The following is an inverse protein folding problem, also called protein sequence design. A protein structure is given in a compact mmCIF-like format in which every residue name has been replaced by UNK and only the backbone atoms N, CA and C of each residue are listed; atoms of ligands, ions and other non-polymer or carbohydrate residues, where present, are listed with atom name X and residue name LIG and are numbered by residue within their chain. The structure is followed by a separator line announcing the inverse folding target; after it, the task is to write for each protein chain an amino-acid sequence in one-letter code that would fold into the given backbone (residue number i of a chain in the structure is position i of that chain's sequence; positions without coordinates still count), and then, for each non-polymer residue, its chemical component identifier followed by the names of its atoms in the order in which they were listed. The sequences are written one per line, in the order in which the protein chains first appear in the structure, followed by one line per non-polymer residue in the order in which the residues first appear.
data_IF_413095335586
#
_entry.id   IF_413095335586
#
_cell.length_a   1.000
_cell.length_b   1.000
_cell.length_c   1.000
_cell.angle_alpha   90.00
_cell.angle_beta   90.00
_cell.angle_gamma   90.00
#
_symmetry.space_group_name_H-M   'P 1'
#
loop_
_entity.id
_entity.type
_entity.pdbx_description
1 polymer ?
#
# COMPACT_ATOMS: atom_id res chain seq x y z
N UNK A 1 0.28 -0.16 25.20
CA UNK A 1 -0.23 0.18 24.43
C UNK A 1 1.32 0.77 23.14
N UNK A 2 0.40 0.27 22.41
CA UNK A 2 1.47 0.42 20.90
C UNK A 2 1.68 1.38 20.97
N UNK A 3 2.78 1.80 20.69
CA UNK A 3 3.31 3.62 20.72
C UNK A 3 2.83 4.10 19.09
N UNK A 4 3.05 3.03 18.15
CA UNK A 4 2.34 3.87 17.01
C UNK A 4 1.02 4.39 17.09
N UNK A 5 0.17 3.47 17.82
CA UNK A 5 -1.05 3.67 18.01
C UNK A 5 -1.43 4.85 18.62
N UNK A 6 -0.86 5.32 19.39
CA UNK A 6 -0.61 6.95 20.52
C UNK A 6 -0.24 7.93 19.69
N UNK A 7 0.99 7.73 18.37
CA UNK A 7 0.70 8.86 17.76
C UNK A 7 0.17 8.98 16.48
N UNK A 8 -0.61 7.52 15.94
CA UNK A 8 -1.39 8.18 14.96
C UNK A 8 -3.13 8.10 15.61
N UNK A 9 -3.39 8.31 16.19
CA UNK A 9 -4.60 8.98 17.05
C UNK A 9 -4.77 10.29 17.97
N UNK A 10 -2.84 10.66 17.97
CA UNK A 10 -2.97 11.94 18.47
C UNK A 10 -4.16 13.54 17.61
N UNK A 11 -4.54 13.67 18.23
CA UNK A 11 -5.69 14.97 18.49
C UNK A 11 -6.61 14.35 17.20
N UNK A 12 -7.12 13.01 17.27
CA UNK A 12 -8.10 12.48 16.08
C UNK A 12 -9.47 13.49 16.71
N UNK A 13 -9.76 13.23 18.08
CA UNK A 13 -10.82 13.91 18.62
C UNK A 13 -11.21 15.23 18.52
N UNK A 14 -10.14 16.18 18.09
CA UNK A 14 -9.82 17.35 18.01
C UNK A 14 -9.53 18.42 17.04
N UNK A 15 -9.17 17.94 15.71
CA UNK A 15 -8.63 18.05 14.62
C UNK A 15 -9.12 17.23 13.20
N UNK A 16 -9.69 15.95 13.55
CA UNK A 16 -9.80 14.46 12.76
C UNK A 16 -8.49 13.66 12.39
N UNK A 17 -7.47 14.53 13.46
CA UNK A 17 -6.04 13.88 13.95
C UNK A 17 -5.19 14.70 12.77
N UNK A 18 -3.97 13.76 13.19
CA UNK A 18 -2.54 14.90 12.56
C UNK A 18 -1.70 13.61 11.69
N UNK A 19 -2.87 12.56 11.69
CA UNK A 19 -2.27 11.18 10.71
C UNK A 19 -2.81 11.01 9.87
N UNK A 20 -2.63 10.69 8.38
CA UNK A 20 -3.55 9.96 7.56
C UNK A 20 -3.10 8.97 6.43
N UNK A 21 -3.58 8.43 5.89
CA UNK A 21 -3.06 7.25 5.05
C UNK A 21 -3.05 8.26 3.90
N UNK A 22 -1.35 8.11 3.10
CA UNK A 22 -1.03 8.89 2.31
C UNK A 22 -1.70 8.23 1.13
N UNK A 23 -1.83 9.22 0.05
CA UNK A 23 -2.78 9.20 -1.31
C UNK A 23 -2.06 8.44 -2.17
N UNK A 24 -0.94 8.08 -2.31
CA UNK A 24 0.34 7.35 -3.14
C UNK A 24 -0.43 5.73 -2.92
N UNK A 25 -0.48 5.58 -1.61
CA UNK A 25 -0.43 4.06 -1.24
C UNK A 25 -2.31 3.46 -1.69
N UNK A 26 -3.05 4.73 -1.02
CA UNK A 26 -4.44 4.60 -1.78
C UNK A 26 -4.57 4.30 -3.04
N UNK A 27 -3.97 5.10 -3.97
CA UNK A 27 -3.76 4.79 -5.13
C UNK A 27 -3.57 3.66 -5.93
N UNK A 28 -2.24 3.14 -5.56
CA UNK A 28 -1.98 1.81 -5.90
C UNK A 28 -2.70 1.02 -5.72
N UNK A 29 -3.30 0.48 -4.13
CA UNK A 29 -4.24 -0.61 -3.52
C UNK A 29 -5.83 -0.25 -3.97
N UNK A 30 -6.02 0.91 -4.47
CA UNK A 30 -7.15 0.91 -4.90
C UNK A 30 -7.16 0.28 -6.60
N UNK A 31 -6.42 0.65 -7.23
CA UNK A 31 -5.72 0.91 -8.35
C UNK A 31 -5.87 -0.85 -9.00
N UNK A 32 -4.67 -1.49 -7.63
CA UNK A 32 -4.83 -3.32 -7.72
C UNK A 32 -5.95 -3.77 -6.84
N UNK A 33 -7.66 -3.32 -6.85
CA UNK A 33 -8.44 -3.74 -6.33
C UNK A 33 -7.81 -4.71 -5.24
N UNK A 34 -6.34 -4.33 -4.27
CA UNK A 34 -5.87 -4.81 -3.30
C UNK A 34 -6.76 -5.01 -1.62
N UNK A 35 -7.11 -6.46 -1.48
CA UNK A 35 -7.76 -6.90 -0.42
C UNK A 35 -7.33 -6.53 0.83
N UNK A 36 -5.88 -6.46 1.07
CA UNK A 36 -5.21 -5.61 1.98
C UNK A 36 -5.96 -4.54 2.42
N UNK A 37 -6.35 -3.94 1.81
CA UNK A 37 -6.97 -2.22 2.20
C UNK A 37 -7.81 -2.08 3.08
N UNK A 38 -8.57 -3.59 3.31
CA UNK A 38 -9.54 -3.74 4.59
C UNK A 38 -8.96 -3.60 6.11
N UNK A 39 -7.66 -4.30 5.67
CA UNK A 39 -6.58 -4.32 7.30
C UNK A 39 -5.84 -3.00 7.30
N UNK A 40 -5.56 -2.30 6.56
CA UNK A 40 -4.61 -1.15 6.61
C UNK A 40 -5.41 0.27 7.44
N UNK A 41 -6.71 0.08 6.41
CA UNK A 41 -7.46 1.41 6.37
C UNK A 41 -8.56 1.29 6.89
N UNK A 42 -8.96 2.53 7.59
CA UNK A 42 -10.39 2.66 8.16
C UNK A 42 -11.03 3.54 6.37
N UNK A 43 -12.33 3.11 6.25
CA UNK A 43 -13.25 3.61 5.15
C UNK A 43 -12.99 5.21 5.46
N UNK A 44 -13.33 6.18 3.81
CA UNK A 44 -13.40 7.33 3.97
C UNK A 44 -14.74 7.59 4.52
N UNK A 45 -15.24 8.95 4.61
CA UNK A 45 -16.01 9.92 4.45
C UNK A 45 -17.27 10.02 3.68
N UNK A 46 -16.45 9.97 2.58
CA UNK A 46 -17.14 9.77 0.98
C UNK A 46 -17.80 8.66 0.39
N UNK A 47 -19.27 9.05 0.34
CA UNK A 47 -20.06 7.81 -0.02
C UNK A 47 -19.53 7.15 -1.20
N UNK A 48 -18.91 7.97 -2.14
CA UNK A 48 -18.82 7.08 -3.73
C UNK A 48 -17.30 6.65 -3.47
N UNK A 49 -16.11 6.45 -2.62
CA UNK A 49 -15.12 6.47 -2.72
C UNK A 49 -14.58 6.25 -1.67
N UNK A 50 -14.43 4.46 -1.34
CA UNK A 50 -14.45 4.26 -0.08
C UNK A 50 -13.07 3.99 0.83
N UNK A 51 -12.49 4.00 0.07
CA UNK A 51 -10.53 4.89 0.51
C UNK A 51 -10.35 5.67 -0.13
N UNK A 52 -9.76 6.86 0.55
CA UNK A 52 -9.35 8.50 -0.10
C UNK A 52 -8.25 8.82 0.72
N UNK A 53 -6.94 8.77 0.20
CA UNK A 53 -5.56 8.90 0.95
C UNK A 53 -5.74 10.62 0.87
N UNK A 54 -5.04 11.01 1.83
CA UNK A 54 -4.27 12.38 1.74
C UNK A 54 -2.93 12.61 1.03
N UNK A 55 -3.16 13.50 0.50
CA UNK A 55 -2.26 13.87 -0.44
C UNK A 55 -1.33 14.88 0.12
N UNK A 56 0.42 14.26 0.37
CA UNK A 56 1.04 15.12 0.38
C UNK A 56 1.69 16.51 0.22
N UNK A 57 1.98 17.50 1.08
CA UNK A 57 2.30 18.55 0.65
C UNK A 57 0.80 19.99 0.16
N UNK A 58 -0.36 19.51 0.67
CA UNK A 58 -1.06 20.33 0.39
C UNK A 58 -1.44 21.04 1.39
N UNK A 59 -2.23 22.41 1.06
CA UNK A 59 -2.31 23.46 1.96
C UNK A 59 -3.42 23.20 2.81
N UNK A 60 -2.72 22.71 4.67
CA UNK A 60 -3.20 22.34 5.62
C UNK A 60 -4.81 23.24 5.86
N UNK A 61 -4.61 24.88 6.02
CA UNK A 61 -5.78 25.55 5.90
C UNK A 61 -7.15 25.04 5.10
N UNK A 62 -6.90 25.11 3.89
CA UNK A 62 -7.73 24.77 2.94
C UNK A 62 -8.76 23.40 3.46
N UNK A 63 -7.93 22.47 3.26
CA UNK A 63 -8.28 21.12 3.74
C UNK A 63 -9.06 20.45 5.17
N UNK A 64 -8.69 21.85 6.35
CA UNK A 64 -8.90 21.41 7.78
C UNK A 64 -10.50 20.91 8.03
N UNK A 65 -11.14 21.25 7.35
CA UNK A 65 -12.85 21.51 7.49
C UNK A 65 -12.87 19.58 6.66
N UNK A 66 -12.36 19.08 6.22
CA UNK A 66 -12.48 17.88 5.55
C UNK A 66 -11.38 16.43 5.83
N UNK A 67 -10.39 16.81 7.00
CA UNK A 67 -9.75 15.82 7.25
C UNK A 67 -10.31 14.82 7.75
N UNK A 68 -11.21 15.15 8.22
CA UNK A 68 -12.07 13.63 9.06
C UNK A 68 -13.01 13.03 7.67
N UNK A 69 -12.55 13.40 6.94
CA UNK A 69 -13.28 12.51 5.79
C UNK A 69 -11.89 11.62 5.02
N UNK A 70 -10.88 11.75 5.21
CA UNK A 70 -10.07 10.78 4.76
C UNK A 70 -9.72 9.69 5.61
N UNK A 71 -9.47 8.83 4.82
CA UNK A 71 -9.07 7.63 5.25
C UNK A 71 -7.70 7.45 6.32
N UNK A 72 -8.12 6.51 7.22
CA UNK A 72 -7.12 6.85 8.48
C UNK A 72 -6.18 5.39 8.68
N UNK A 73 -5.23 5.58 9.82
CA UNK A 73 -4.69 4.10 9.88
C UNK A 73 -5.28 2.84 10.52
N UNK A 74 -5.86 2.51 9.92
CA UNK A 74 -6.41 0.83 11.47
C UNK A 74 -5.28 0.38 11.67
N UNK A 75 -5.26 0.80 13.45
CA UNK A 75 -4.17 0.34 14.40
C UNK A 75 -5.16 -0.01 15.69
N UNK A 76 -4.85 -0.41 16.39
CA UNK A 76 -5.93 -0.54 17.86
C UNK A 76 -3.74 -0.57 18.69
N UNK A 77 -4.82 -0.16 20.23
CA UNK A 77 -3.96 -0.12 21.02
C UNK A 77 -3.17 -1.34 21.37
N UNK A 78 -3.27 -2.68 20.80
CA UNK A 78 -2.84 -3.83 21.78
C UNK A 78 -2.25 -4.38 20.51
N UNK A 79 -2.28 -3.76 18.90
CA UNK A 79 -1.86 -4.31 17.76
C UNK A 79 -0.27 -4.58 18.33
N UNK A 80 0.16 -5.81 17.50
CA UNK A 80 1.51 -6.36 17.55
C UNK A 80 2.25 -5.69 17.07
N UNK A 81 3.63 -4.56 17.57
CA UNK A 81 4.48 -3.99 16.48
C UNK A 81 5.20 -5.08 15.67
N UNK A 82 5.50 -5.22 14.77
CA UNK A 82 6.33 -5.66 13.62
C UNK A 82 7.63 -5.18 13.48
N UNK A 83 8.61 -6.27 13.79
CA UNK A 83 10.09 -6.17 13.87
C UNK A 83 11.01 -6.57 12.37
N UNK A 84 10.31 -7.72 11.76
CA UNK A 84 10.91 -8.12 10.54
C UNK A 84 9.32 -8.77 10.23
N UNK A 85 9.55 -8.48 8.89
CA UNK A 85 8.32 -8.84 8.00
C UNK A 85 9.16 -10.60 6.68
N UNK A 86 8.16 -11.42 6.66
CA UNK A 86 8.62 -12.23 6.35
C UNK A 86 8.37 -12.06 4.91
N UNK A 87 7.66 -11.28 4.29
CA UNK A 87 7.56 -11.18 3.10
C UNK A 87 8.11 -10.18 2.51
N UNK A 88 9.17 -8.83 3.31
CA UNK A 88 10.55 -8.26 2.95
C UNK A 88 11.47 -9.46 2.46
N UNK A 89 11.85 -10.61 3.32
CA UNK A 89 12.60 -11.46 3.24
C UNK A 89 12.63 -11.88 1.97
N UNK A 90 11.05 -11.96 1.44
CA UNK A 90 10.87 -13.03 0.34
C UNK A 90 11.35 -11.93 -1.24
N UNK A 91 10.87 -10.85 -0.69
CA UNK A 91 11.18 -9.71 -1.68
C UNK A 91 12.54 -9.29 -1.95
N UNK A 92 13.19 -9.29 -1.30
CA UNK A 92 14.38 -8.87 -1.23
C UNK A 92 15.39 -10.06 -1.57
N UNK A 93 14.44 -11.31 -1.47
CA UNK A 93 15.24 -12.66 -2.52
C UNK A 93 14.84 -12.56 -3.95
N UNK A 94 13.41 -12.02 -4.03
CA UNK A 94 13.33 -11.41 -5.64
C UNK A 94 14.08 -10.75 -5.95
N UNK A 95 14.51 -9.60 -5.42
CA UNK A 95 15.45 -8.58 -6.14
C UNK A 95 16.67 -8.84 -5.92
N UNK A 96 17.44 -9.92 -5.09
CA UNK A 96 18.47 -10.76 -5.02
C UNK A 96 18.96 -11.26 -6.42
N UNK A 97 17.48 -12.32 -6.77
CA UNK A 97 17.89 -13.27 -8.21
C UNK A 97 17.54 -12.60 -9.37
N UNK A 98 16.65 -11.69 -9.72
CA UNK A 98 16.26 -11.17 -10.45
C UNK A 98 17.09 -9.90 -11.12
N UNK A 99 17.91 -8.68 -10.25
CA UNK A 99 18.49 -8.06 -10.51
C UNK A 99 19.91 -7.81 -10.33
N UNK A 100 20.04 -9.06 -8.71
CA UNK A 100 21.62 -8.62 -8.87
C UNK A 100 22.25 -10.05 -9.26
N UNK A 101 21.12 -10.77 -9.52
CA UNK A 101 21.83 -12.24 -10.55
C UNK A 101 22.94 -13.58 -9.38
N UNK A 102 22.56 -12.93 -8.08
CA UNK A 102 22.58 -13.75 -6.96
C UNK A 102 21.63 -15.40 -7.17
N UNK A 103 22.45 -16.69 -6.58
CA UNK A 103 22.02 -17.70 -6.60
C UNK A 103 21.39 -17.59 -4.62
N UNK A 104 20.34 -17.41 -5.15
CA UNK A 104 19.24 -17.50 -3.98
C UNK A 104 18.42 -18.43 -3.71
N UNK A 105 18.92 -19.39 -4.42
CA UNK A 105 17.98 -20.94 -4.35
C UNK A 105 16.26 -21.44 -4.47
N UNK A 106 16.53 -20.13 -5.61
CA UNK A 106 15.22 -20.49 -6.38
C UNK A 106 15.15 -19.63 -7.86
N UNK A 107 14.15 -19.73 -8.05
CA UNK A 107 13.51 -18.19 -8.81
C UNK A 107 12.87 -16.98 -8.48
N UNK A 108 13.47 -16.02 -8.78
CA UNK A 108 12.65 -14.86 -8.87
C UNK A 108 11.52 -14.33 -8.72
N UNK A 109 10.32 -15.19 -9.65
CA UNK A 109 8.86 -15.42 -9.67
C UNK A 109 8.48 -16.07 -8.04
N UNK A 110 9.40 -17.02 -8.26
CA UNK A 110 8.83 -17.86 -7.19
C UNK A 110 8.98 -17.34 -5.47
N UNK A 111 9.90 -16.30 -4.98
CA UNK A 111 9.77 -15.21 -4.40
C UNK A 111 9.18 -14.48 -4.14
N UNK A 112 9.12 -13.44 -5.61
CA UNK A 112 8.46 -12.42 -5.41
C UNK A 112 6.41 -12.82 -5.55
N UNK A 113 6.25 -14.17 -6.16
CA UNK A 113 4.80 -14.52 -5.74
C UNK A 113 4.95 -15.07 -3.70
N UNK A 114 6.00 -15.57 -3.34
CA UNK A 114 5.39 -16.03 -1.97
C UNK A 114 5.37 -14.93 -1.40
N UNK A 115 6.34 -13.32 -1.58
CA UNK A 115 6.35 -12.25 -0.59
C UNK A 115 4.63 -11.42 -0.48
N UNK A 116 3.94 -11.65 -1.82
CA UNK A 116 2.67 -11.55 -2.02
C UNK A 116 1.52 -12.23 -1.33
N UNK A 117 1.97 -13.66 -0.75
CA UNK A 117 1.26 -14.29 -0.57
C UNK A 117 1.37 -14.50 0.97
N UNK A 118 2.54 -14.43 1.66
CA UNK A 118 2.86 -13.95 3.37
C UNK A 118 2.66 -12.67 3.60
N UNK A 119 2.13 -11.31 2.44
CA UNK A 119 1.48 -10.39 2.98
C UNK A 119 0.15 -10.63 3.19
N UNK A 120 -0.47 -11.53 1.87
CA UNK A 120 -2.14 -11.61 2.35
C UNK A 120 -2.35 -12.15 3.55
N UNK A 121 -1.55 -13.40 3.89
CA UNK A 121 -1.90 -14.50 5.24
C UNK A 121 -1.50 -13.65 6.53
N UNK A 122 -0.25 -12.80 6.57
CA UNK A 122 0.17 -11.87 7.67
C UNK A 122 -1.27 -10.94 8.23
N UNK A 123 -1.76 -10.14 6.48
CA UNK A 123 -3.43 -9.44 7.04
C UNK A 123 -4.36 -9.92 7.29
N UNK A 124 -4.77 -11.31 6.99
CA UNK A 124 -5.74 -12.28 6.79
C UNK A 124 -6.63 -11.60 5.58
N UNK A 125 -5.77 -11.63 4.36
CA UNK A 125 -6.67 -10.60 3.17
C UNK A 125 -7.40 -11.64 2.32
N UNK A 126 -7.43 -12.96 2.62
CA UNK A 126 -8.21 -13.89 1.88
C UNK A 126 -6.83 -14.60 1.22
N UNK A 127 -7.42 -15.15 0.06
CA UNK A 127 -6.46 -15.64 -1.36
C UNK A 127 -6.26 -14.78 -2.01
N UNK A 128 -4.39 -14.90 -2.34
CA UNK A 128 -3.65 -13.55 -3.62
C UNK A 128 -3.53 -14.30 -4.55
N UNK A 129 -4.51 -15.71 -5.09
CA UNK A 129 -4.49 -16.14 -5.63
C UNK A 129 -4.94 -15.25 -7.59
N UNK A 130 -6.18 -15.17 -6.99
CA UNK A 130 -6.32 -13.57 -8.60
C UNK A 130 -5.83 -12.42 -8.56
N UNK A 131 -5.41 -12.08 -7.85
CA UNK A 131 -4.42 -11.14 -7.41
C UNK A 131 -2.99 -10.97 -7.86
N UNK A 132 -2.65 -12.34 -7.96
CA UNK A 132 -1.02 -12.59 -8.63
C UNK A 132 -1.15 -12.95 -9.98
N UNK A 133 -2.68 -12.99 -10.10
CA UNK A 133 -2.53 -13.59 -11.92
C UNK A 133 -2.89 -11.97 -12.77
N UNK A 134 -3.27 -10.90 -12.02
CA UNK A 134 -3.96 -9.80 -12.83
C UNK A 134 -2.62 -9.21 -13.30
N UNK A 135 -3.35 -8.93 -14.67
CA UNK A 135 -2.05 -8.53 -15.42
C UNK A 135 -2.48 -6.99 -15.99
N UNK A 136 -3.20 -6.54 -15.64
CA UNK A 136 -4.64 -5.39 -16.40
C UNK A 136 -4.76 -4.52 -15.10
N UNK A 137 -4.40 -4.46 -13.72
CA UNK A 137 -4.89 -3.62 -13.12
C UNK A 137 -2.95 -2.47 -12.90
N UNK A 138 -3.89 -1.24 -12.48
CA UNK A 138 -2.64 -0.54 -12.59
C UNK A 138 -2.97 0.24 -11.29
N UNK A 139 -2.24 1.24 -10.57
CA UNK A 139 -2.30 2.13 -9.84
C UNK A 139 -3.31 3.18 -10.43
N UNK A 140 -4.12 4.07 -9.74
CA UNK A 140 -5.64 4.76 -9.93
C UNK A 140 -4.37 6.22 -10.26
N UNK A 141 -5.11 7.49 -10.53
CA UNK A 141 -5.19 8.29 -10.89
C UNK A 141 -5.56 9.30 -9.46
N UNK A 142 -5.12 9.96 -8.95
CA UNK A 142 -5.30 10.48 -7.70
C UNK A 142 -6.38 11.34 -8.04
N UNK A 143 -7.65 10.99 -7.11
CA UNK A 143 -8.81 12.11 -7.51
C UNK A 143 -8.71 12.77 -6.15
N UNK A 144 -8.85 13.92 -5.36
CA UNK A 144 -9.29 14.54 -4.40
C UNK A 144 -10.98 14.71 -4.02
N UNK A 145 -11.63 14.17 -3.55
CA UNK A 145 -13.00 13.90 -3.65
C UNK A 145 -13.55 15.49 -3.13
N UNK A 146 -12.53 16.36 -2.10
CA UNK A 146 -13.10 17.62 -1.88
C UNK A 146 -12.68 19.01 -2.73
N UNK A 147 -12.06 18.28 -3.99
CA UNK A 147 -11.76 19.63 -5.09
C UNK A 147 -10.99 20.66 -4.61
N UNK A 148 -10.36 20.61 -3.28
CA UNK A 148 -9.07 21.66 -3.08
C UNK A 148 -7.54 21.76 -3.14
N UNK A 149 -6.98 20.25 -3.71
CA UNK A 149 -6.04 19.79 -4.16
C UNK A 149 -6.34 18.78 -5.20
N UNK A 150 -6.59 19.31 -6.53
CA UNK A 150 -6.58 18.65 -7.66
C UNK A 150 -5.14 18.61 -8.05
N UNK A 151 -5.01 17.15 -8.34
CA UNK A 151 -3.73 16.68 -8.73
C UNK A 151 -3.92 14.93 -9.63
N UNK A 152 -3.67 14.90 -10.90
CA UNK A 152 -3.84 13.91 -11.78
C UNK A 152 -2.96 13.45 -12.56
N UNK A 153 -1.89 13.01 -11.65
CA UNK A 153 -0.89 12.54 -12.29
C UNK A 153 -0.88 11.00 -12.45
N UNK A 154 -0.23 10.12 -12.81
CA UNK A 154 -0.47 8.60 -13.01
C UNK A 154 0.88 8.50 -12.35
N UNK A 155 0.94 7.41 -11.07
CA UNK A 155 1.95 7.33 -10.26
C UNK A 155 2.47 6.23 -11.45
N UNK A 156 2.35 5.32 -11.95
CA UNK A 156 2.75 3.99 -12.90
C UNK A 156 1.96 3.57 -13.16
N UNK A 157 2.47 2.44 -14.26
CA UNK A 157 1.54 1.52 -14.95
C UNK A 157 1.86 0.07 -14.93
N UNK A 158 2.74 0.43 -13.79
CA UNK A 158 2.96 -1.31 -13.69
C UNK A 158 1.99 -2.40 -12.85
N UNK A 159 1.99 -3.37 -13.09
CA UNK A 159 1.33 -4.41 -13.27
C UNK A 159 1.60 -5.05 -11.95
N UNK A 160 0.61 -6.26 -11.48
CA UNK A 160 0.64 -7.35 -10.33
C UNK A 160 1.53 -8.57 -11.10
N UNK A 161 1.03 -9.18 -12.04
CA UNK A 161 1.63 -10.30 -12.54
C UNK A 161 3.22 -10.16 -12.73
N UNK A 162 3.62 -10.82 -12.61
CA UNK A 162 5.04 -11.35 -12.88
C UNK A 162 5.62 -11.91 -14.08
N UNK A 163 6.44 -10.32 -14.79
CA UNK A 163 6.34 -11.27 -16.51
C UNK A 163 7.99 -11.30 -16.34
N UNK A 164 8.39 -12.69 -16.67
CA UNK A 164 9.62 -12.63 -16.56
C UNK A 164 10.28 -12.25 -18.48
N UNK A 165 9.48 -11.59 -19.36
CA UNK A 165 10.25 -11.31 -20.58
C UNK A 165 10.60 -9.57 -20.16
N UNK A 166 9.71 -9.05 -19.27
CA UNK A 166 10.68 -7.74 -18.85
C UNK A 166 11.88 -7.45 -18.68
N UNK A 167 11.98 -6.13 -18.16
CA UNK A 167 13.65 -5.51 -18.39
C UNK A 167 14.07 -5.18 -16.91
N UNK A 168 14.79 -5.64 -16.45
CA UNK A 168 15.35 -5.74 -15.10
C UNK A 168 14.89 -4.47 -14.48
N UNK A 169 14.67 -3.17 -15.18
CA UNK A 169 14.09 -2.30 -14.48
C UNK A 169 12.23 -2.20 -13.90
N UNK A 170 11.79 -3.06 -15.01
CA UNK A 170 10.17 -3.36 -14.80
C UNK A 170 10.30 -4.90 -13.73
N UNK A 171 10.67 -5.58 -13.34
CA UNK A 171 11.14 -6.07 -12.68
C UNK A 171 11.37 -5.70 -11.17
N UNK A 172 12.54 -4.87 -11.27
CA UNK A 172 12.78 -4.16 -9.87
C UNK A 172 11.04 -3.21 -9.54
N UNK A 173 11.04 -2.18 -10.40
CA UNK A 173 9.84 -1.71 -10.05
C UNK A 173 8.57 -2.72 -9.64
N UNK A 174 8.62 -3.75 -9.90
CA UNK A 174 7.49 -4.58 -9.64
C UNK A 174 7.40 -5.01 -8.24
N UNK A 175 8.90 -5.40 -8.04
CA UNK A 175 9.03 -6.25 -6.68
C UNK A 175 9.41 -5.04 -5.68
N UNK A 176 9.53 -4.13 -5.83
CA UNK A 176 9.67 -2.91 -4.81
C UNK A 176 8.08 -2.50 -4.38
N UNK A 177 6.95 -2.02 -5.52
CA UNK A 177 5.81 -1.61 -5.36
C UNK A 177 5.50 -2.64 -4.28
N UNK A 178 5.30 -4.15 -4.51
CA UNK A 178 4.73 -5.11 -3.26
C UNK A 178 5.39 -4.68 -2.38
N UNK A 179 6.85 -5.07 -2.47
CA UNK A 179 7.25 -4.97 -1.06
C UNK A 179 7.16 -3.85 -0.40
N UNK A 180 7.26 -2.48 -1.04
CA UNK A 180 6.40 -1.60 -0.32
C UNK A 180 5.34 -1.30 0.63
N UNK A 181 4.50 -2.00 -0.23
CA UNK A 181 2.87 -2.38 0.22
C UNK A 181 2.94 -3.60 1.26
N UNK A 182 3.36 -4.52 1.27
CA UNK A 182 3.83 -5.69 2.04
C UNK A 182 4.35 -4.85 3.73
N UNK A 183 5.25 -3.66 3.41
CA UNK A 183 6.04 -3.53 4.75
C UNK A 183 4.95 -2.33 5.18
N UNK A 184 3.43 -2.22 5.30
CA UNK A 184 2.58 -1.39 5.97
C UNK A 184 3.00 -1.37 7.45
N UNK A 185 3.28 -0.89 7.80
CA UNK A 185 3.35 0.03 9.16
C UNK A 185 4.54 -1.11 9.75
#
# INVERSE_FOLDING_TARGET
PNPLYTAVRYNEETSGGDSHVAADIVCYMNGYADARRAAYFEKSGWEDQEYVGLRRGINLEKAKDYFINYSKIKISASDPILWMNAAEVAFLRAEGKAIFKFDMGGEARDFYNQGIRLSFEQWSAGSPEEYLNDESKIPTTYTDPSGLNPYNSQLSTITIKWDESSTDEVKQERIITQKWIANWM
#
